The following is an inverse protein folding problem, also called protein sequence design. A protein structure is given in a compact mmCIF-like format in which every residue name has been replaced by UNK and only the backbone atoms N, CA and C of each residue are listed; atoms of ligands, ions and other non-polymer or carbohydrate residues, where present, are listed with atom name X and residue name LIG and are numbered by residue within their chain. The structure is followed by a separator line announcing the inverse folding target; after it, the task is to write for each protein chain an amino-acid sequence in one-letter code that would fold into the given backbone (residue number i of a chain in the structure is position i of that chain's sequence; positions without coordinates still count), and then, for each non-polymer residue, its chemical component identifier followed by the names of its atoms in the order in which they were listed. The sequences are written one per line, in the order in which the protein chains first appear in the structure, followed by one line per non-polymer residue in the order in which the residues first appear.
data_IF_634599751601
#
_entry.id   IF_634599751601
#
_cell.length_a   1.000
_cell.length_b   1.000
_cell.length_c   1.000
_cell.angle_alpha   90.00
_cell.angle_beta   90.00
_cell.angle_gamma   90.00
#
_symmetry.space_group_name_H-M   'P 1'
#
loop_
_entity.id
_entity.type
_entity.pdbx_description
1 polymer ?
#
# COMPACT_ATOMS: atom_id res chain seq x y z
N UNK A 1 41.00 -16.45 -42.67
CA UNK A 1 40.73 -15.35 -43.81
C UNK A 1 39.90 -16.24 -44.93
N UNK A 2 38.22 -15.92 -45.19
CA UNK A 2 37.70 -14.76 -45.11
C UNK A 2 36.13 -15.66 -45.03
N UNK A 3 35.39 -14.58 -44.12
CA UNK A 3 33.66 -15.09 -43.88
C UNK A 3 32.90 -14.22 -44.92
N UNK A 4 32.01 -14.59 -45.57
CA UNK A 4 30.74 -14.47 -45.92
C UNK A 4 29.00 -14.98 -46.27
N UNK A 5 28.78 -14.48 -45.19
CA UNK A 5 27.27 -14.33 -44.66
C UNK A 5 26.36 -13.85 -45.62
N UNK A 6 25.72 -14.39 -45.97
CA UNK A 6 24.96 -14.25 -46.69
C UNK A 6 22.98 -14.18 -46.32
N UNK A 7 22.62 -13.39 -45.70
CA UNK A 7 21.46 -13.55 -44.82
C UNK A 7 19.81 -12.88 -45.53
N UNK A 8 19.30 -14.11 -45.74
CA UNK A 8 18.10 -14.33 -46.89
C UNK A 8 16.68 -13.19 -46.02
N UNK A 9 16.77 -12.43 -47.16
CA UNK A 9 15.84 -11.00 -46.41
C UNK A 9 13.71 -11.73 -46.68
N UNK A 10 13.43 -11.98 -45.46
CA UNK A 10 11.82 -12.28 -45.31
C UNK A 10 10.88 -11.10 -45.87
N UNK A 11 11.25 -10.33 -46.95
CA UNK A 11 10.50 -9.43 -47.21
C UNK A 11 10.15 -9.28 -48.95
N UNK A 12 10.65 -10.51 -49.97
CA UNK A 12 10.29 -10.06 -50.89
C UNK A 12 9.89 -10.99 -51.86
N UNK A 13 9.32 -11.17 -51.58
CA UNK A 13 7.72 -11.45 -52.57
C UNK A 13 6.26 -10.73 -52.10
N UNK A 14 6.74 -9.67 -53.46
CA UNK A 14 5.99 -8.25 -53.93
C UNK A 14 4.50 -9.08 -54.32
N UNK A 15 3.72 -9.25 -52.97
CA UNK A 15 2.07 -9.81 -53.09
C UNK A 15 1.43 -8.67 -52.35
N UNK A 16 1.29 -7.95 -52.41
CA UNK A 16 0.09 -6.75 -51.94
C UNK A 16 -0.97 -6.53 -52.96
N UNK A 17 -1.91 -6.94 -52.38
CA UNK A 17 -3.10 -6.36 -52.54
C UNK A 17 -4.16 -6.80 -53.68
N UNK A 18 -4.91 -8.52 -52.88
CA UNK A 18 -6.16 -8.26 -53.45
C UNK A 18 -6.78 -8.86 -52.26
N UNK A 19 -7.92 -8.37 -51.72
CA UNK A 19 -8.77 -8.47 -50.53
C UNK A 19 -9.85 -9.66 -50.08
N UNK A 20 -9.75 -9.55 -48.94
CA UNK A 20 -10.50 -10.70 -48.15
C UNK A 20 -10.65 -9.83 -46.78
N UNK A 21 -12.01 -9.82 -46.53
CA UNK A 21 -12.78 -9.23 -45.56
C UNK A 21 -11.84 -8.99 -44.31
N UNK A 22 -12.20 -7.78 -43.56
CA UNK A 22 -11.69 -7.58 -42.06
C UNK A 22 -12.56 -8.48 -41.15
N UNK A 23 -13.11 -9.59 -41.70
CA UNK A 23 -13.79 -10.34 -40.65
C UNK A 23 -13.44 -9.96 -39.19
N UNK A 24 -13.94 -9.17 -38.57
CA UNK A 24 -13.87 -8.88 -36.80
C UNK A 24 -13.03 -9.74 -36.31
N UNK A 25 -11.62 -9.40 -36.20
CA UNK A 25 -10.88 -10.34 -34.90
C UNK A 25 -11.67 -10.47 -33.61
N UNK A 26 -12.54 -10.86 -33.48
CA UNK A 26 -13.06 -11.03 -32.46
C UNK A 26 -11.46 -12.05 -31.26
N UNK A 27 -10.93 -10.92 -30.60
CA UNK A 27 -9.92 -11.69 -29.38
C UNK A 27 -10.54 -12.80 -28.62
N UNK A 28 -10.08 -13.91 -29.42
CA UNK A 28 -10.63 -15.04 -28.41
C UNK A 28 -9.22 -15.55 -27.50
N UNK A 29 -9.42 -14.30 -26.52
CA UNK A 29 -8.33 -14.85 -25.14
C UNK A 29 -9.48 -15.56 -24.74
N UNK A 30 -9.26 -16.79 -25.23
CA UNK A 30 -9.64 -18.15 -24.20
C UNK A 30 -8.39 -18.09 -23.14
N UNK A 31 -8.17 -16.93 -22.39
CA UNK A 31 -7.91 -17.61 -20.36
C UNK A 31 -9.11 -18.26 -20.09
N UNK A 32 -8.74 -19.48 -19.18
CA UNK A 32 -9.65 -20.07 -18.67
C UNK A 32 -10.36 -18.74 -17.39
N UNK A 33 -11.39 -18.83 -18.20
CA UNK A 33 -12.56 -17.94 -17.07
C UNK A 33 -13.12 -18.41 -15.79
N UNK A 34 -11.95 -17.47 -15.06
CA UNK A 34 -12.13 -17.52 -13.44
C UNK A 34 -13.15 -16.57 -12.58
N UNK A 35 -13.78 -16.64 -11.65
CA UNK A 35 -14.48 -16.01 -10.92
C UNK A 35 -13.29 -14.91 -10.60
N UNK A 36 -12.16 -14.69 -10.51
CA UNK A 36 -11.82 -13.86 -10.32
C UNK A 36 -11.54 -12.54 -11.66
N UNK A 37 -11.14 -13.23 -12.70
CA UNK A 37 -11.22 -12.66 -14.38
C UNK A 37 -12.76 -12.01 -14.20
N UNK A 38 -13.79 -12.88 -13.87
CA UNK A 38 -15.57 -12.18 -14.12
C UNK A 38 -15.48 -10.96 -12.95
N UNK A 39 -14.86 -11.09 -12.08
CA UNK A 39 -14.88 -9.60 -10.86
C UNK A 39 -13.60 -8.55 -11.10
N UNK A 40 -12.87 -8.72 -11.87
CA UNK A 40 -12.06 -7.99 -12.63
C UNK A 40 -12.51 -6.52 -12.75
N UNK A 41 -13.67 -6.04 -13.48
CA UNK A 41 -14.14 -4.81 -12.94
C UNK A 41 -14.68 -4.62 -12.10
N UNK A 42 -14.85 -4.86 -11.01
CA UNK A 42 -15.44 -4.94 -9.94
C UNK A 42 -14.15 -4.56 -8.80
N UNK A 43 -13.00 -5.59 -9.11
CA UNK A 43 -11.55 -5.24 -7.96
C UNK A 43 -10.73 -4.33 -8.87
N UNK A 44 -11.15 -3.67 -10.20
CA UNK A 44 -10.41 -2.43 -10.55
C UNK A 44 -11.16 -1.32 -9.84
N UNK A 45 -12.64 -1.08 -9.52
CA UNK A 45 -13.05 0.06 -8.63
C UNK A 45 -12.51 0.23 -7.22
N UNK A 46 -11.92 -1.12 -6.90
CA UNK A 46 -11.50 -1.37 -5.38
C UNK A 46 -10.08 -0.68 -5.34
N UNK A 47 -9.01 -1.02 -6.49
CA UNK A 47 -7.76 -0.31 -6.76
C UNK A 47 -8.28 1.24 -7.04
N UNK A 48 -9.19 1.95 -8.01
CA UNK A 48 -8.95 3.14 -8.17
C UNK A 48 -9.52 3.99 -6.51
N UNK A 49 -10.05 3.56 -5.94
CA UNK A 49 -10.63 3.50 -4.33
C UNK A 49 -9.26 4.04 -3.30
N UNK A 50 -8.67 2.95 -3.55
CA UNK A 50 -7.25 2.82 -2.98
C UNK A 50 -6.28 3.89 -3.86
N UNK A 51 -6.50 4.42 -4.65
CA UNK A 51 -5.36 5.30 -5.91
C UNK A 51 -5.98 6.79 -5.46
N UNK A 52 -6.85 6.49 -4.53
CA UNK A 52 -7.70 8.17 -3.71
C UNK A 52 -8.52 8.96 -5.22
N UNK A 53 -9.33 7.72 -6.39
CA UNK A 53 -10.06 8.03 -7.02
C UNK A 53 -11.67 8.41 -6.41
N UNK A 54 -12.24 9.39 -6.50
CA UNK A 54 -13.52 9.56 -5.48
C UNK A 54 -14.84 9.56 -6.60
N UNK A 55 -15.63 8.87 -6.06
CA UNK A 55 -16.91 9.45 -7.41
C UNK A 55 -17.40 10.51 -6.97
N UNK A 56 -18.02 11.16 -8.29
CA UNK A 56 -18.48 12.46 -8.16
C UNK A 56 -20.14 11.76 -7.91
N UNK A 57 -20.59 11.17 -7.56
CA UNK A 57 -22.05 10.90 -7.24
C UNK A 57 -22.12 9.36 -6.47
N UNK A 58 -22.62 9.35 -5.33
CA UNK A 58 -22.38 7.75 -4.44
C UNK A 58 -23.36 7.76 -4.85
N UNK A 59 -25.02 7.92 -5.29
CA UNK A 59 -25.88 6.61 -5.17
C UNK A 59 -26.06 6.43 -7.31
N UNK A 60 -25.56 6.62 -8.22
CA UNK A 60 -24.65 6.23 -9.27
C UNK A 60 -23.88 5.42 -9.25
N UNK A 61 -22.81 5.61 -8.21
CA UNK A 61 -21.34 4.91 -8.04
C UNK A 61 -22.14 3.36 -7.31
N UNK A 62 -22.86 3.67 -6.82
CA UNK A 62 -23.36 2.40 -5.55
C UNK A 62 -24.39 2.07 -6.76
N UNK A 63 -25.23 2.11 -7.64
CA UNK A 63 -25.80 1.94 -8.74
C UNK A 63 -25.02 1.10 -9.70
N UNK A 64 -24.02 1.39 -10.37
CA UNK A 64 -22.79 0.76 -10.77
C UNK A 64 -22.63 -0.52 -10.27
N UNK A 65 -22.19 -0.63 -9.02
CA UNK A 65 -21.85 -1.58 -8.37
C UNK A 65 -22.58 -2.90 -7.89
N UNK A 66 -23.98 -2.70 -8.25
CA UNK A 66 -25.20 -3.39 -7.78
C UNK A 66 -25.16 -4.03 -9.24
N UNK A 67 -25.12 -3.36 -10.98
CA UNK A 67 -25.29 -3.69 -11.67
C UNK A 67 -23.94 -4.43 -12.31
N UNK A 68 -22.67 -4.01 -11.56
CA UNK A 68 -21.30 -5.09 -12.10
C UNK A 68 -21.99 -6.32 -11.20
N UNK A 69 -22.54 -6.83 -10.10
CA UNK A 69 -22.78 -7.91 -9.21
C UNK A 69 -23.75 -8.72 -10.05
N UNK A 70 -24.68 -7.80 -10.13
CA UNK A 70 -26.04 -8.47 -11.04
C UNK A 70 -25.13 -9.50 -12.61
N UNK A 71 -24.37 -8.71 -13.30
CA UNK A 71 -23.57 -9.09 -14.23
C UNK A 71 -22.70 -10.20 -13.79
N UNK A 72 -21.97 -9.89 -13.00
CA UNK A 72 -20.56 -11.20 -12.53
C UNK A 72 -21.60 -12.25 -12.39
N UNK A 73 -23.06 -12.32 -11.50
CA UNK A 73 -23.56 -13.68 -10.97
C UNK A 73 -24.11 -13.99 -12.35
N UNK A 74 -24.79 -13.22 -13.25
CA UNK A 74 -25.38 -13.82 -14.73
C UNK A 74 -24.59 -14.38 -15.42
N UNK A 75 -23.04 -14.06 -15.66
CA UNK A 75 -21.94 -14.45 -16.62
C UNK A 75 -21.73 -15.52 -15.84
N UNK A 76 -21.18 -16.25 -14.37
CA UNK A 76 -20.72 -16.95 -13.70
C UNK A 76 -22.05 -18.19 -13.98
N UNK A 77 -23.14 -17.84 -13.56
CA UNK A 77 -24.15 -18.98 -13.90
C UNK A 77 -24.23 -19.52 -15.50
N UNK A 78 -24.08 -18.60 -16.16
CA UNK A 78 -23.89 -18.95 -17.82
C UNK A 78 -22.45 -20.09 -17.95
N UNK A 79 -21.38 -19.77 -17.10
CA UNK A 79 -20.26 -20.73 -17.32
C UNK A 79 -20.50 -21.99 -15.99
N UNK A 80 -21.48 -22.09 -15.45
CA UNK A 80 -22.02 -23.13 -14.69
C UNK A 80 -21.00 -23.47 -13.04
N UNK A 81 -20.35 -21.90 -12.78
CA UNK A 81 -20.22 -22.09 -11.65
C UNK A 81 -21.13 -22.45 -10.36
N UNK A 82 -21.10 -23.11 -9.32
CA UNK A 82 -22.16 -23.31 -8.47
C UNK A 82 -22.81 -21.97 -7.90
N UNK A 83 -23.85 -21.91 -7.05
CA UNK A 83 -24.56 -20.94 -6.84
C UNK A 83 -23.91 -20.76 -5.64
N UNK A 84 -23.28 -21.29 -4.58
CA UNK A 84 -22.36 -20.96 -3.23
C UNK A 84 -21.19 -20.69 -3.83
N UNK A 85 -20.44 -20.62 -5.32
CA UNK A 85 -19.29 -20.40 -5.40
C UNK A 85 -19.34 -18.61 -5.34
N UNK A 86 -20.88 -18.45 -6.40
CA UNK A 86 -20.86 -17.11 -6.90
C UNK A 86 -21.29 -16.39 -5.75
N UNK A 87 -22.02 -17.19 -4.67
CA UNK A 87 -22.87 -16.57 -3.51
C UNK A 87 -21.81 -15.71 -2.99
N UNK A 88 -20.81 -16.52 -2.24
CA UNK A 88 -19.47 -16.57 -1.76
C UNK A 88 -18.36 -15.47 -1.88
N UNK A 89 -18.23 -15.55 -3.20
CA UNK A 89 -16.91 -14.65 -4.15
C UNK A 89 -17.97 -12.76 -4.45
N UNK A 90 -19.25 -13.13 -4.23
CA UNK A 90 -20.15 -12.34 -4.57
C UNK A 90 -20.07 -11.16 -2.81
N UNK A 91 -19.97 -12.18 -1.58
CA UNK A 91 -19.47 -11.91 -0.75
C UNK A 91 -18.41 -11.52 0.13
N UNK A 92 -17.57 -12.11 -0.36
CA UNK A 92 -16.46 -11.34 0.09
C UNK A 92 -15.84 -10.28 -0.83
N UNK A 93 -16.46 -9.96 -2.14
CA UNK A 93 -15.75 -8.75 -2.68
C UNK A 93 -16.37 -7.46 -2.23
N UNK A 94 -17.72 -7.40 -1.58
CA UNK A 94 -18.76 -6.84 -0.53
C UNK A 94 -18.07 -6.55 0.77
N UNK A 95 -17.36 -7.59 1.04
CA UNK A 95 -16.85 -7.42 2.55
C UNK A 95 -15.51 -6.59 1.94
N UNK A 96 -14.76 -6.68 1.03
CA UNK A 96 -13.57 -6.00 0.44
C UNK A 96 -13.83 -4.36 0.34
N UNK A 97 -14.97 -4.02 -0.48
CA UNK A 97 -15.54 -2.59 -1.23
C UNK A 97 -15.97 -2.21 0.29
N UNK A 98 -16.58 -2.64 1.08
CA UNK A 98 -17.12 -2.02 2.07
C UNK A 98 -16.12 -1.62 3.03
N UNK A 99 -15.12 -2.59 3.36
CA UNK A 99 -13.85 -1.88 4.25
C UNK A 99 -13.46 -0.79 3.87
N UNK A 100 -12.84 -1.69 2.32
CA UNK A 100 -11.93 0.00 1.78
C UNK A 100 -12.79 1.14 1.40
N UNK A 101 -13.82 1.16 1.31
CA UNK A 101 -14.37 2.75 1.53
C UNK A 101 -14.06 3.35 2.70
N UNK A 102 -14.57 2.63 4.14
CA UNK A 102 -14.89 3.15 5.54
C UNK A 102 -13.40 2.81 5.98
N UNK A 103 -12.48 2.28 5.29
CA UNK A 103 -10.78 2.65 5.83
C UNK A 103 -10.26 3.90 5.37
N UNK A 104 -10.81 4.62 4.47
CA UNK A 104 -10.33 5.44 4.24
C UNK A 104 -10.22 6.54 4.86
N UNK A 105 -8.87 7.36 5.26
CA UNK A 105 -8.55 8.61 5.96
C UNK A 105 -8.98 9.81 5.20
N UNK A 106 -8.82 9.66 4.03
CA UNK A 106 -8.36 11.26 3.36
C UNK A 106 -10.12 11.88 3.65
N UNK A 107 -10.23 13.17 4.15
CA UNK A 107 -11.36 14.07 4.53
C UNK A 107 -12.16 13.92 2.87
N UNK A 108 -11.48 13.78 1.54
CA UNK A 108 -12.94 13.65 0.68
C UNK A 108 -13.69 12.87 0.18
N UNK A 109 -13.30 11.55 1.05
CA UNK A 109 -14.20 10.41 1.18
C UNK A 109 -15.25 10.65 2.20
N UNK A 110 -15.39 11.72 2.92
CA UNK A 110 -16.21 11.73 3.84
C UNK A 110 -17.75 11.94 3.46
N UNK A 111 -18.43 12.22 2.32
CA UNK A 111 -19.34 12.53 1.90
C UNK A 111 -20.15 11.08 1.64
N UNK A 112 -19.07 10.65 1.13
CA UNK A 112 -18.65 8.73 0.16
C UNK A 112 -19.12 7.87 1.68
N UNK A 113 -18.43 7.85 2.52
CA UNK A 113 -18.07 7.25 3.80
C UNK A 113 -19.39 7.38 4.59
N UNK A 114 -19.85 8.60 4.80
CA UNK A 114 -21.52 8.82 5.31
C UNK A 114 -22.61 7.94 4.64
N UNK A 115 -22.43 8.53 3.33
CA UNK A 115 -23.36 7.61 2.57
C UNK A 115 -23.64 6.02 2.95
N UNK A 116 -22.42 5.95 2.51
CA UNK A 116 -21.93 4.37 2.25
C UNK A 116 -22.31 3.60 3.83
N UNK A 117 -22.21 4.27 4.83
CA UNK A 117 -22.01 3.42 6.20
C UNK A 117 -23.84 3.76 6.35
N UNK A 118 -24.56 4.37 5.77
CA UNK A 118 -26.24 4.22 5.86
C UNK A 118 -26.61 2.46 5.93
N UNK A 119 -26.27 2.23 4.82
CA UNK A 119 -26.74 1.12 3.85
C UNK A 119 -25.46 0.45 3.36
N UNK A 120 -24.18 -0.29 3.97
CA UNK A 120 -23.11 -0.75 3.27
C UNK A 120 -23.53 -2.06 2.28
N UNK A 121 -22.99 -2.25 1.46
CA UNK A 121 -23.40 -3.44 0.47
C UNK A 121 -23.45 -5.05 1.10
N UNK A 122 -22.91 -5.02 2.75
CA UNK A 122 -23.06 -6.69 3.19
C UNK A 122 -24.02 -6.08 4.02
N UNK A 123 -24.67 -5.56 4.44
CA UNK A 123 -25.91 -5.17 5.20
C UNK A 123 -27.20 -5.18 3.87
N UNK A 124 -27.11 -4.53 3.07
CA UNK A 124 -28.08 -4.26 1.75
C UNK A 124 -28.46 -5.73 1.16
N UNK A 125 -27.59 -6.53 0.82
CA UNK A 125 -27.34 -7.82 0.46
C UNK A 125 -27.62 -9.07 0.89
N UNK A 126 -26.95 -9.25 2.56
CA UNK A 126 -26.70 -10.52 2.96
C UNK A 126 -27.10 -10.10 4.33
N UNK A 127 -27.55 -8.79 4.79
CA UNK A 127 -27.97 -8.81 6.30
C UNK A 127 -27.48 -8.82 6.79
N UNK A 128 -26.32 -8.77 7.04
CA UNK A 128 -24.95 -9.08 7.97
C UNK A 128 -23.69 -7.91 7.54
N UNK A 129 -23.86 -7.53 9.29
CA UNK A 129 -22.85 -6.76 9.76
C UNK A 129 -21.68 -6.94 10.50
N UNK A 130 -21.49 -8.36 10.52
CA UNK A 130 -20.50 -9.20 11.18
C UNK A 130 -19.06 -10.21 9.71
N UNK A 131 -19.17 -9.39 8.80
CA UNK A 131 -18.40 -9.74 7.74
C UNK A 131 -17.14 -10.06 7.97
N UNK A 132 -15.81 -8.92 8.72
CA UNK A 132 -15.01 -9.12 9.17
C UNK A 132 -14.85 -10.65 9.55
N UNK A 133 -15.46 -11.48 10.74
CA UNK A 133 -14.89 -12.82 11.24
C UNK A 133 -15.90 -13.63 10.19
N UNK A 134 -16.80 -13.36 9.48
CA UNK A 134 -17.83 -14.28 8.68
C UNK A 134 -16.83 -14.58 7.55
N UNK A 135 -16.51 -13.74 7.31
CA UNK A 135 -15.25 -13.72 6.09
C UNK A 135 -14.18 -15.37 5.68
N UNK A 136 -13.46 -15.38 7.88
CA UNK A 136 -12.87 -15.43 7.62
C UNK A 136 -13.27 -17.53 8.27
N UNK A 137 -14.27 -17.77 8.09
CA UNK A 137 -15.17 -18.89 8.62
C UNK A 137 -15.72 -19.58 7.57
N UNK A 138 -15.95 -18.08 6.68
CA UNK A 138 -15.96 -19.16 5.42
C UNK A 138 -14.80 -19.40 4.22
N UNK A 139 -13.70 -18.82 4.51
CA UNK A 139 -12.50 -19.19 4.29
C UNK A 139 -11.66 -20.54 4.97
N UNK A 140 -12.47 -20.81 5.81
CA UNK A 140 -11.61 -22.09 6.82
C UNK A 140 -12.74 -23.41 5.95
N UNK A 141 -14.30 -22.98 5.99
CA UNK A 141 -14.78 -23.64 4.82
C UNK A 141 -14.74 -23.81 3.54
N UNK A 142 -14.24 -23.17 3.08
CA UNK A 142 -13.38 -23.28 1.65
C UNK A 142 -12.25 -24.46 1.47
N UNK A 143 -11.56 -23.66 2.51
CA UNK A 143 -10.29 -24.16 2.47
C UNK A 143 -10.85 -26.16 2.96
N UNK A 144 -11.29 -26.71 3.75
CA UNK A 144 -11.58 -27.96 3.89
C UNK A 144 -12.19 -28.58 2.98
N UNK A 145 -13.28 -27.69 1.94
CA UNK A 145 -13.72 -28.38 0.78
C UNK A 145 -12.37 -28.50 -0.27
N UNK A 146 -11.40 -27.84 -0.18
CA UNK A 146 -10.03 -28.08 -1.22
C UNK A 146 -10.10 -27.80 -2.97
N UNK A 147 -9.85 -28.94 -3.34
CA UNK A 147 -10.30 -28.26 -5.11
C UNK A 147 -11.76 -28.34 -5.53
N UNK A 148 -12.64 -28.65 -5.13
CA UNK A 148 -14.07 -28.16 -5.23
C UNK A 148 -14.76 -26.91 -4.81
N UNK A 149 -14.19 -26.41 -4.51
CA UNK A 149 -14.11 -24.76 -3.94
C UNK A 149 -13.32 -23.90 -3.79
N UNK A 150 -12.36 -24.35 -5.03
CA UNK A 150 -11.05 -23.62 -5.35
C UNK A 150 -11.34 -22.27 -6.07
N UNK A 151 -12.18 -21.75 -7.39
CA UNK A 151 -12.75 -20.81 -7.55
C UNK A 151 -13.26 -19.90 -6.69
N UNK A 152 -13.91 -20.19 -5.55
CA UNK A 152 -14.32 -19.09 -4.60
C UNK A 152 -13.03 -18.84 -3.56
N UNK A 153 -12.25 -20.20 -2.80
CA UNK A 153 -11.05 -19.81 -2.22
C UNK A 153 -10.23 -18.69 -2.93
N UNK A 154 -9.87 -18.72 -4.41
CA UNK A 154 -8.97 -17.82 -4.81
C UNK A 154 -9.51 -16.37 -4.73
N UNK A 155 -10.98 -16.21 -5.19
CA UNK A 155 -11.45 -15.04 -4.64
C UNK A 155 -11.36 -14.24 -3.30
N UNK A 156 -11.41 -15.32 -2.27
CA UNK A 156 -11.33 -14.54 -0.66
C UNK A 156 -9.46 -14.49 -1.21
N UNK A 157 -8.76 -15.79 -1.82
CA UNK A 157 -7.02 -14.74 -1.04
C UNK A 157 -7.24 -13.80 -1.87
N UNK A 158 -7.59 -13.67 -3.36
CA UNK A 158 -7.55 -12.32 -4.27
C UNK A 158 -8.08 -10.98 -3.06
N UNK A 159 -8.90 -11.16 -2.66
CA UNK A 159 -9.61 -10.16 -1.58
C UNK A 159 -8.51 -9.70 -0.33
N UNK A 160 -8.06 -10.70 0.54
CA UNK A 160 -6.72 -10.55 1.13
C UNK A 160 -5.62 -9.52 0.48
N UNK A 161 -4.97 -10.19 -0.70
CA UNK A 161 -4.43 -9.52 -1.04
C UNK A 161 -4.71 -8.14 -1.56
N UNK A 162 -6.02 -7.96 -2.08
CA UNK A 162 -6.52 -6.17 -2.06
C UNK A 162 -6.38 -5.43 -1.07
N UNK A 163 -5.79 -6.17 0.65
CA UNK A 163 -5.91 -5.40 1.38
C UNK A 163 -6.94 -5.28 2.11
N UNK A 164 -7.92 -6.56 2.44
CA UNK A 164 -8.96 -6.70 3.38
C UNK A 164 -8.28 -7.58 4.70
N UNK A 165 -8.49 -6.66 5.49
CA UNK A 165 -8.28 -7.42 6.96
C UNK A 165 -9.27 -8.06 7.76
N UNK A 166 -10.38 -7.57 7.73
CA UNK A 166 -11.15 -7.59 8.81
C UNK A 166 -11.00 -8.27 10.02
N UNK A 167 -11.01 -9.43 10.96
CA UNK A 167 -10.82 -9.15 12.30
C UNK A 167 -9.58 -9.03 12.38
N UNK A 168 -8.32 -9.09 11.69
CA UNK A 168 -6.74 -9.07 11.65
C UNK A 168 -6.39 -7.70 11.87
N UNK A 169 -7.25 -6.38 11.51
CA UNK A 169 -7.30 -5.29 11.45
C UNK A 169 -6.93 -4.90 13.13
N UNK A 170 -7.56 -5.86 14.33
CA UNK A 170 -7.77 -5.30 15.29
C UNK A 170 -6.66 -6.14 15.88
N UNK A 171 -6.62 -7.71 15.81
CA UNK A 171 -5.51 -8.56 16.35
C UNK A 171 -4.33 -8.61 16.40
N UNK A 172 -3.89 -8.84 14.40
CA UNK A 172 -2.49 -8.52 14.01
C UNK A 172 -2.63 -8.79 12.69
N UNK A 173 -1.59 -7.84 12.43
CA UNK A 173 -0.84 -7.86 10.27
C UNK A 173 -0.68 -9.06 9.99
N UNK A 174 0.71 -9.29 10.93
CA UNK A 174 1.37 -10.42 10.62
C UNK A 174 0.69 -12.03 10.70
N UNK A 175 -0.09 -11.52 11.18
CA UNK A 175 -1.08 -13.00 11.25
C UNK A 175 -1.80 -13.14 10.17
N UNK A 176 -2.05 -12.30 9.29
CA UNK A 176 -3.01 -12.12 8.52
C UNK A 176 -2.06 -12.15 7.09
N UNK A 177 -0.25 -11.95 6.84
CA UNK A 177 0.12 -11.97 6.07
C UNK A 177 1.02 -13.67 5.77
N UNK A 178 1.07 -14.07 7.36
CA UNK A 178 1.07 -15.35 7.32
C UNK A 178 -0.20 -16.34 6.67
N UNK A 179 -1.01 -16.16 7.07
CA UNK A 179 -2.23 -16.38 6.56
C UNK A 179 -2.72 -16.55 4.85
N UNK A 180 -1.92 -15.56 4.24
CA UNK A 180 -2.21 -14.86 3.10
C UNK A 180 -0.86 -16.02 2.71
N UNK A 181 -0.14 -16.13 2.69
CA UNK A 181 1.40 -17.37 2.29
C UNK A 181 0.48 -18.50 2.55
N UNK A 182 0.52 -18.97 4.02
CA UNK A 182 0.21 -20.54 3.11
C UNK A 182 -1.24 -20.67 1.99
N UNK A 183 -2.43 -19.83 2.18
CA UNK A 183 -3.10 -19.97 1.13
C UNK A 183 -3.09 -19.83 -0.47
N UNK A 184 -1.79 -19.01 -0.63
CA UNK A 184 -1.20 -19.11 -1.62
C UNK A 184 -0.74 -20.26 -2.10
N UNK A 185 -0.04 -20.81 -0.94
CA UNK A 185 0.80 -22.67 -1.29
C UNK A 185 -0.24 -23.53 -1.61
N UNK A 186 -1.51 -23.22 -0.56
CA UNK A 186 -2.20 -24.03 -0.79
C UNK A 186 -3.20 -24.31 -2.22
N UNK A 187 -3.63 -22.96 -2.57
CA UNK A 187 -3.71 -23.24 -4.21
C UNK A 187 -2.71 -23.03 -4.85
N UNK A 188 -1.78 -22.80 -4.62
CA UNK A 188 -0.39 -23.20 -6.11
C UNK A 188 -1.01 -25.01 -6.30
N UNK A 189 -0.75 -25.54 -4.70
CA UNK A 189 -0.65 -27.04 -4.32
C UNK A 189 -1.73 -27.40 -4.83
N UNK A 190 -3.24 -27.13 -4.66
CA UNK A 190 -4.81 -27.54 -5.42
C UNK A 190 -4.72 -27.27 -6.99
N UNK A 191 -3.86 -26.39 -7.30
CA UNK A 191 -4.22 -26.19 -8.88
C UNK A 191 -3.30 -27.38 -9.66
N UNK A 192 -2.21 -28.07 -9.02
CA UNK A 192 -1.32 -28.69 -9.13
C UNK A 192 -0.17 -28.29 -9.70
N UNK A 193 -0.18 -26.66 -9.72
CA UNK A 193 1.25 -26.25 -10.44
C UNK A 193 1.79 -27.13 -9.70
N UNK A 194 3.41 -27.58 -10.53
CA UNK A 194 4.31 -28.54 -10.09
C UNK A 194 5.10 -27.02 -9.34
N UNK A 195 6.24 -27.47 -8.33
CA UNK A 195 6.81 -26.48 -7.46
C UNK A 195 7.94 -25.72 -8.57
N UNK A 196 8.03 -24.37 -8.54
CA UNK A 196 8.70 -23.63 -9.18
C UNK A 196 9.54 -23.57 -10.26
N UNK A 197 9.68 -23.43 -11.17
CA UNK A 197 10.68 -23.26 -12.25
C UNK A 197 12.39 -23.31 -12.16
N UNK A 198 12.53 -23.69 -11.04
CA UNK A 198 13.99 -24.19 -10.29
C UNK A 198 14.05 -24.34 -9.06
N UNK A 199 14.80 -25.37 -8.55
CA UNK A 199 15.41 -25.44 -6.78
C UNK A 199 15.97 -24.38 -6.43
N UNK A 200 16.22 -22.98 -7.25
CA UNK A 200 16.91 -22.05 -6.59
C UNK A 200 15.83 -20.66 -6.98
N UNK A 201 14.56 -21.25 -6.83
CA UNK A 201 13.89 -20.21 -6.69
C UNK A 201 13.34 -19.28 -5.31
N UNK A 202 13.43 -19.95 -4.76
CA UNK A 202 12.99 -19.41 -3.10
C UNK A 202 14.36 -18.04 -2.93
N UNK A 203 13.46 -16.86 -3.63
CA UNK A 203 14.18 -15.62 -3.24
C UNK A 203 15.16 -15.72 -1.68
N UNK A 204 16.21 -15.44 -1.62
CA UNK A 204 16.81 -15.49 -0.58
C UNK A 204 16.19 -15.33 0.39
N UNK A 205 15.99 -15.16 1.47
CA UNK A 205 15.06 -14.39 2.49
C UNK A 205 15.65 -13.24 2.79
N UNK A 206 15.06 -12.20 1.93
CA UNK A 206 15.56 -10.81 1.71
C UNK A 206 15.27 -10.07 3.08
N UNK A 207 15.75 -10.20 4.44
CA UNK A 207 15.61 -9.92 5.27
C UNK A 207 14.69 -8.31 5.25
N UNK A 208 13.41 -8.50 5.50
CA UNK A 208 12.67 -7.22 5.83
C UNK A 208 13.04 -6.52 6.73
N UNK A 209 14.71 -6.18 7.16
CA UNK A 209 14.50 -4.92 8.00
C UNK A 209 14.35 -3.72 6.47
N UNK A 210 12.80 -3.52 6.33
CA UNK A 210 12.83 -2.23 5.90
C UNK A 210 13.77 -1.31 5.46
N UNK A 211 14.75 -1.12 4.85
CA UNK A 211 15.34 0.15 4.18
C UNK A 211 14.10 1.48 5.01
N UNK A 212 14.80 1.59 6.33
CA UNK A 212 14.23 3.05 6.18
C UNK A 212 15.17 4.25 5.01
N UNK A 213 14.35 4.20 3.79
CA UNK A 213 15.39 5.43 2.99
C UNK A 213 14.86 7.10 3.96
N UNK A 214 15.63 6.84 4.76
CA UNK A 214 15.80 8.12 5.91
C UNK A 214 16.08 9.43 4.62
N UNK A 215 15.09 9.68 4.49
CA UNK A 215 14.61 11.07 3.81
C UNK A 215 15.60 12.28 4.47
N UNK A 216 16.23 12.84 4.11
CA UNK A 216 17.37 13.99 4.24
C UNK A 216 16.90 14.85 5.58
N UNK A 217 16.43 14.57 6.45
CA UNK A 217 15.97 15.25 7.53
C UNK A 217 17.29 15.39 8.71
N UNK A 218 18.16 14.37 8.75
CA UNK A 218 19.42 14.26 9.51
C UNK A 218 20.51 15.70 9.04
N UNK A 219 20.40 15.79 7.55
CA UNK A 219 21.46 16.35 6.89
C UNK A 219 20.91 17.66 7.54
N UNK A 220 19.29 17.82 7.30
CA UNK A 220 18.79 19.38 7.42
C UNK A 220 19.16 19.85 8.93
N UNK A 221 19.10 18.73 10.12
CA UNK A 221 19.40 19.16 11.49
C UNK A 221 20.31 19.51 11.58
N UNK A 222 21.45 18.48 11.19
CA UNK A 222 22.94 18.93 11.56
C UNK A 222 23.14 20.21 10.72
N UNK A 223 22.76 21.16 9.78
CA UNK A 223 22.82 22.57 9.44
C UNK A 223 22.35 23.26 9.96
N UNK A 224 21.49 23.34 11.11
CA UNK A 224 20.52 24.04 11.60
C UNK A 224 21.38 23.93 12.94
N UNK A 225 21.76 22.83 13.53
CA UNK A 225 22.19 22.84 14.51
C UNK A 225 23.41 23.80 14.70
N UNK A 226 24.70 23.76 13.11
CA UNK A 226 25.76 24.30 13.11
C UNK A 226 25.70 25.96 12.69
N UNK A 227 24.08 26.15 12.51
CA UNK A 227 24.13 27.59 11.98
C UNK A 227 23.92 27.46 13.49
N UNK A 228 22.90 27.32 14.24
CA UNK A 228 22.70 28.17 15.36
C UNK A 228 23.93 28.37 16.73
N UNK A 229 25.04 27.19 15.93
CA UNK A 229 26.44 27.14 17.32
C UNK A 229 27.38 28.06 16.37
N UNK A 230 26.78 28.33 15.15
CA UNK A 230 27.80 29.73 14.58
C UNK A 230 27.70 31.00 15.00
N UNK A 231 25.98 31.13 15.23
CA UNK A 231 25.52 32.15 15.47
C UNK A 231 25.84 32.81 16.81
N UNK A 232 25.53 31.38 17.67
CA UNK A 232 26.10 31.47 18.69
C UNK A 232 27.04 32.31 19.40
N UNK A 233 28.39 31.72 18.75
CA UNK A 233 29.98 32.12 18.62
C UNK A 233 29.77 33.49 18.24
N UNK A 234 29.36 33.88 17.09
CA UNK A 234 29.61 35.12 16.85
C UNK A 234 28.92 36.02 17.87
N UNK A 235 27.69 35.93 18.38
CA UNK A 235 26.92 36.91 19.40
C UNK A 235 27.92 36.60 20.72
N UNK A 236 28.32 35.63 20.59
CA UNK A 236 29.27 35.83 22.51
C UNK A 236 30.51 36.24 22.04
N UNK A 237 31.63 36.53 21.15
CA UNK A 237 32.14 37.21 20.73
C UNK A 237 32.47 38.70 20.41
N UNK A 238 30.93 39.01 19.94
CA UNK A 238 31.08 40.46 19.74
C UNK A 238 30.42 40.96 20.90
N UNK A 239 29.80 39.82 21.60
CA UNK A 239 29.52 40.50 23.89
C UNK A 239 30.64 40.66 24.29
N UNK A 240 31.73 39.56 24.22
CA UNK A 240 32.95 39.91 24.99
C UNK A 240 33.82 40.72 24.71
N UNK A 241 33.47 41.19 23.30
CA UNK A 241 34.31 42.53 22.56
C UNK A 241 33.54 43.59 23.26
N UNK A 242 32.48 43.54 22.79
CA UNK A 242 31.82 45.16 24.10
C UNK A 242 32.26 44.83 25.77
N UNK A 243 31.98 44.20 26.14
CA UNK A 243 31.54 43.96 27.54
C UNK A 243 33.33 44.57 27.87
N UNK A 244 34.42 43.94 27.30
CA UNK A 244 36.08 44.46 27.15
C UNK A 244 35.90 45.78 27.24
N UNK A 245 35.24 46.49 26.19
CA UNK A 245 34.79 47.81 25.43
C UNK A 245 34.73 48.35 26.88
N UNK A 246 33.89 47.86 27.10
CA UNK A 246 32.61 49.13 28.28
C UNK A 246 33.50 48.69 30.08
N UNK A 247 34.03 47.95 30.09
CA UNK A 247 35.22 47.19 31.56
C UNK A 247 35.96 48.32 31.58
N UNK A 248 36.71 48.25 30.29
CA UNK A 248 38.01 49.33 30.18
C UNK A 248 37.68 50.38 30.89
N UNK A 249 36.89 51.29 31.01
CA UNK A 249 36.21 52.39 31.60
C UNK A 249 36.42 52.45 33.29
N UNK A 250 36.33 50.96 33.59
CA UNK A 250 35.99 50.48 35.33
C UNK A 250 36.91 49.98 36.05
N UNK A 251 37.65 49.08 34.99
CA UNK A 251 39.20 48.67 35.71
C UNK A 251 40.13 49.39 36.52
N UNK A 252 40.12 51.06 36.17
CA UNK A 252 40.78 51.45 36.72
C UNK A 252 40.09 52.26 38.22
N UNK A 253 39.32 51.75 38.36
CA UNK A 253 38.78 52.39 40.07
C UNK A 253 38.99 51.80 40.75
N UNK A 254 39.21 50.07 41.00
CA UNK A 254 38.97 49.30 41.93
C UNK A 254 40.72 48.86 42.57
N UNK A 255 41.15 50.25 43.02
CA UNK A 255 42.61 49.63 43.68
C UNK A 255 42.09 49.28 45.44
N UNK A 256 43.13 48.14 45.68
CA UNK A 256 42.49 47.66 47.20
C UNK A 256 43.23 48.56 47.83
N UNK A 257 42.58 48.65 49.31
CA UNK A 257 42.84 49.45 49.90
C UNK A 257 44.66 49.48 50.30
N UNK A 258 45.34 50.72 50.06
CA UNK A 258 47.08 50.49 50.48
C UNK A 258 46.94 50.21 51.62
N UNK A 259 48.26 49.53 52.40
CA UNK A 259 47.93 49.06 53.82
C UNK A 259 48.90 50.03 54.32
N UNK A 260 48.34 50.55 55.27
CA UNK A 260 48.42 51.73 56.24
C UNK A 260 49.96 51.60 57.22
N UNK A 261 50.74 52.26 56.50
CA UNK A 261 51.90 52.01 57.64
C UNK A 261 52.00 52.97 58.97
N UNK A 262 52.74 52.13 59.57
CA UNK A 262 52.70 52.67 60.98
C UNK A 262 53.95 53.10 61.29
N UNK A 263 53.75 54.48 62.23
CA UNK A 263 54.94 55.16 62.31
C UNK A 263 55.57 55.27 63.66
N UNK A 264 56.50 54.26 63.75
CA UNK A 264 56.74 54.09 65.37
C UNK A 264 57.60 55.95 65.75
N UNK A 265 57.43 56.25 66.33
CA UNK A 265 58.64 57.74 66.52
C UNK A 265 59.16 57.53 67.98
N UNK A 266 59.98 57.37 67.96
CA UNK A 266 61.10 57.59 68.88
C UNK A 266 61.65 58.70 69.60
N UNK A 267 61.50 59.02 70.90
CA UNK A 267 62.07 60.31 71.42
C UNK A 267 63.29 59.38 72.07
N UNK A 268 64.34 60.74 71.93
CA UNK A 268 65.41 60.65 72.70
C UNK A 268 65.21 60.77 74.43
#
# INVERSE_FOLDING_TARGET
MNINNTVHSLFEDGLIGIGLNPTSAQSKMSSATNLIDLLHDGFYIVFLLKQQYIPSNVDEFRDKILNLLNHFENQARKLQFSADDIHDAKYAYCALLDETIVTQKSAQFFDLQNNWMISPLQLSLFGSQLAGYRFFESLEFLRSQGKDRLAALEVFHYCMLLGFYGKFRIESIENLNHLVIRISDEIDFLKGKKPAFSPFSALPDQIKHIIHRELPFFWILIFLVLFALLSFIGLNFMLLKQNNQAFSKYQNIISPPIEQAYITIHLP
#
